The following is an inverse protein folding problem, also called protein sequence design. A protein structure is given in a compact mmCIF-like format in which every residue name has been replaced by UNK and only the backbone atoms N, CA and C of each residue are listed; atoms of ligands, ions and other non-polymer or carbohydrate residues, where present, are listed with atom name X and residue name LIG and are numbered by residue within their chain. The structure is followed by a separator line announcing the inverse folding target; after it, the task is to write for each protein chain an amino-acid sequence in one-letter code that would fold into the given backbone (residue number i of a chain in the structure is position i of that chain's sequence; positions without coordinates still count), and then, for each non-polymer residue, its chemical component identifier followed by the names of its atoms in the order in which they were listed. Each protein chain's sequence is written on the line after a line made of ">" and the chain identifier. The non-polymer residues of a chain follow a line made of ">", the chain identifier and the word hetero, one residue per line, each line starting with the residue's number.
data_IF_923922251175
#
_entry.id   IF_923922251175
#
_cell.length_a   1.000
_cell.length_b   1.000
_cell.length_c   1.000
_cell.angle_alpha   90.00
_cell.angle_beta   90.00
_cell.angle_gamma   90.00
#
_symmetry.space_group_name_H-M   'P 1'
#
loop_
_entity.id
_entity.type
_entity.pdbx_description
1 polymer ?
#
# COMPACT_ATOMS: atom_id res chain seq x y z
N UNK A 1 -38.59 55.42 -43.48
CA UNK A 1 -38.83 54.67 -41.95
C UNK A 1 -39.06 53.08 -42.07
N UNK A 2 -38.00 52.85 -40.88
CA UNK A 2 -37.74 51.59 -40.75
C UNK A 2 -38.68 50.93 -39.66
N UNK A 3 -39.16 50.38 -39.29
CA UNK A 3 -40.18 49.27 -38.41
C UNK A 3 -41.43 48.70 -38.82
N UNK A 4 -41.75 47.90 -37.85
CA UNK A 4 -41.09 47.09 -37.09
C UNK A 4 -41.06 45.73 -37.13
N UNK A 5 -40.20 45.27 -35.99
CA UNK A 5 -39.84 44.04 -35.80
C UNK A 5 -40.99 43.01 -35.14
N UNK A 6 -41.70 42.01 -35.18
CA UNK A 6 -42.37 41.61 -34.43
C UNK A 6 -41.26 40.15 -33.99
N UNK A 7 -41.86 40.18 -32.71
CA UNK A 7 -40.98 39.63 -31.54
C UNK A 7 -41.77 37.98 -32.05
N UNK A 8 -41.06 36.51 -32.76
CA UNK A 8 -41.79 35.91 -32.25
C UNK A 8 -41.16 34.70 -30.88
N UNK A 9 -42.09 35.13 -30.22
CA UNK A 9 -42.04 34.35 -28.82
C UNK A 9 -42.27 32.38 -29.08
N UNK A 10 -41.10 31.24 -29.10
CA UNK A 10 -41.58 30.06 -29.11
C UNK A 10 -41.12 29.51 -27.54
N UNK A 11 -42.01 29.02 -27.00
CA UNK A 11 -42.07 28.50 -25.66
C UNK A 11 -41.37 27.01 -26.01
N UNK A 12 -40.88 26.07 -25.16
CA UNK A 12 -40.64 25.04 -24.10
C UNK A 12 -40.62 23.64 -25.34
N UNK A 13 -39.36 23.11 -25.49
CA UNK A 13 -39.07 21.52 -25.41
C UNK A 13 -38.02 21.48 -24.31
N UNK A 14 -38.96 20.99 -23.22
CA UNK A 14 -38.80 19.63 -22.46
C UNK A 14 -37.43 18.64 -22.45
N UNK A 15 -37.45 18.09 -21.30
CA UNK A 15 -36.76 17.34 -20.83
C UNK A 15 -35.10 16.74 -21.40
N UNK A 16 -34.36 17.01 -21.40
CA UNK A 16 -33.59 16.47 -21.42
C UNK A 16 -33.42 15.30 -21.10
N UNK A 17 -32.70 14.45 -21.05
CA UNK A 17 -33.32 12.48 -21.04
C UNK A 17 -32.26 12.56 -19.69
N UNK A 18 -32.43 12.04 -18.91
CA UNK A 18 -31.88 11.96 -17.89
C UNK A 18 -31.33 10.41 -18.20
N UNK A 19 -29.88 10.59 -18.79
CA UNK A 19 -28.73 9.39 -19.13
C UNK A 19 -28.68 8.58 -17.82
N UNK A 20 -28.42 7.53 -17.26
CA UNK A 20 -28.29 6.78 -16.16
C UNK A 20 -26.73 6.70 -16.32
N UNK A 21 -25.93 7.51 -15.28
CA UNK A 21 -24.67 7.56 -14.74
C UNK A 21 -24.32 6.07 -15.18
N UNK A 22 -23.38 6.51 -16.30
CA UNK A 22 -22.44 5.32 -16.45
C UNK A 22 -21.84 4.29 -15.13
N UNK A 23 -22.49 2.92 -15.24
CA UNK A 23 -22.18 2.14 -13.71
C UNK A 23 -20.99 1.67 -14.38
N UNK A 24 -19.69 2.81 -13.86
CA UNK A 24 -18.30 2.44 -13.91
C UNK A 24 -17.94 1.50 -12.66
N UNK A 25 -17.99 -0.19 -13.33
CA UNK A 25 -17.11 -1.12 -12.27
C UNK A 25 -16.19 -0.26 -11.76
N UNK A 26 -16.33 -0.42 -10.31
CA UNK A 26 -15.13 -0.23 -9.55
C UNK A 26 -14.38 -1.56 -9.48
N UNK A 27 -13.20 -1.41 -9.59
CA UNK A 27 -12.15 -2.65 -10.04
C UNK A 27 -12.85 -3.63 -8.83
N UNK A 28 -13.76 -4.86 -9.22
CA UNK A 28 -13.37 -5.99 -8.13
C UNK A 28 -12.44 -6.09 -7.83
N UNK A 29 -11.49 -6.45 -6.75
CA UNK A 29 -10.36 -6.50 -6.04
C UNK A 29 -9.17 -6.12 -7.12
N UNK A 30 -8.37 -5.21 -6.18
CA UNK A 30 -7.64 -4.81 -6.18
C UNK A 30 -6.72 -6.43 -6.17
N UNK A 31 -6.12 -7.54 -6.77
CA UNK A 31 -5.49 -8.64 -6.64
C UNK A 31 -5.06 -8.36 -5.40
N UNK A 32 -5.04 -9.39 -4.47
CA UNK A 32 -4.17 -9.78 -3.04
C UNK A 32 -3.20 -9.36 -3.47
N UNK A 33 -1.92 -8.32 -2.64
CA UNK A 33 -0.66 -8.00 -2.58
C UNK A 33 0.12 -9.66 -1.92
N UNK A 34 0.38 -10.06 -3.03
CA UNK A 34 0.85 -11.67 -3.12
C UNK A 34 1.86 -11.70 -2.01
N UNK A 35 1.49 -12.27 -0.80
CA UNK A 35 2.14 -12.80 0.26
C UNK A 35 3.74 -13.52 -0.56
N UNK A 36 5.11 -13.15 -0.64
CA UNK A 36 5.84 -13.64 -1.17
C UNK A 36 5.79 -15.08 -1.13
N UNK A 37 5.36 -15.92 -2.43
CA UNK A 37 5.84 -17.15 -2.19
C UNK A 37 7.18 -17.25 -1.55
N UNK A 38 7.40 -18.62 -0.66
CA UNK A 38 8.54 -19.00 0.58
C UNK A 38 8.70 -19.42 -0.26
N UNK A 39 10.52 -18.90 -0.37
CA UNK A 39 11.65 -18.93 -1.07
C UNK A 39 11.77 -20.42 -0.39
N UNK A 40 11.57 -21.48 -1.25
CA UNK A 40 11.99 -22.91 -0.76
C UNK A 40 13.82 -22.69 -0.51
N UNK A 41 13.56 -23.28 0.80
CA UNK A 41 15.15 -23.61 1.42
C UNK A 41 15.38 -24.83 0.64
N UNK A 42 16.71 -24.67 -0.10
CA UNK A 42 17.31 -26.52 -0.70
C UNK A 42 17.20 -27.13 0.85
N UNK A 43 16.44 -28.11 1.13
CA UNK A 43 16.99 -28.98 2.30
C UNK A 43 18.15 -29.90 1.52
N UNK A 44 19.33 -29.56 1.65
CA UNK A 44 20.19 -30.29 1.45
C UNK A 44 20.36 -31.12 2.64
N UNK A 45 20.30 -32.45 2.56
CA UNK A 45 20.69 -33.57 3.69
C UNK A 45 22.08 -34.23 3.03
N UNK A 46 23.16 -33.71 3.94
CA UNK A 46 24.27 -34.73 3.41
C UNK A 46 24.16 -36.14 3.56
N UNK A 47 24.42 -37.01 2.54
CA UNK A 47 24.09 -38.50 2.42
C UNK A 47 26.01 -38.39 2.44
N UNK A 48 26.25 -39.48 3.25
CA UNK A 48 27.56 -40.00 3.97
C UNK A 48 28.44 -41.24 2.84
N UNK A 49 29.54 -40.77 2.45
CA UNK A 49 30.65 -42.04 2.45
C UNK A 49 31.36 -41.71 1.88
N UNK A 50 32.66 -41.24 1.73
CA UNK A 50 33.86 -42.36 2.81
C UNK A 50 34.71 -42.81 1.98
N UNK A 51 36.05 -42.18 2.83
CA UNK A 51 37.69 -42.94 2.17
C UNK A 51 38.68 -41.99 2.27
N UNK A 52 39.54 -41.52 2.62
CA UNK A 52 40.29 -42.03 3.64
C UNK A 52 41.75 -41.42 3.89
N UNK A 53 42.45 -41.61 4.89
CA UNK A 53 43.89 -41.67 5.06
C UNK A 53 44.78 -40.47 4.51
N UNK A 54 45.83 -40.05 5.10
CA UNK A 54 46.31 -39.65 6.61
C UNK A 54 47.03 -38.10 6.44
N UNK A 55 47.19 -37.19 7.24
CA UNK A 55 48.53 -37.45 8.46
C UNK A 55 48.82 -36.49 9.32
N UNK A 56 49.46 -36.49 10.42
CA UNK A 56 49.17 -35.89 11.77
C UNK A 56 49.84 -34.37 11.46
N UNK A 57 49.36 -33.52 12.49
CA UNK A 57 50.32 -32.58 13.49
C UNK A 57 49.57 -31.88 14.26
N UNK A 58 49.40 -31.80 15.55
CA UNK A 58 49.87 -30.70 16.89
C UNK A 58 48.42 -29.48 16.43
N UNK A 59 48.08 -29.57 17.68
CA UNK A 59 47.68 -28.52 18.17
C UNK A 59 48.64 -27.47 19.04
N UNK A 60 47.91 -26.26 19.32
CA UNK A 60 47.79 -25.76 20.02
C UNK A 60 46.06 -24.83 20.61
N UNK A 61 45.79 -24.95 21.29
CA UNK A 61 44.78 -24.69 22.71
C UNK A 61 45.31 -22.62 22.44
N UNK A 62 43.81 -22.40 22.25
CA UNK A 62 43.28 -21.25 22.89
C UNK A 62 42.07 -20.35 22.40
N UNK A 63 40.82 -20.11 23.44
CA UNK A 63 39.75 -19.36 22.73
C UNK A 63 38.79 -19.93 22.28
N UNK A 64 37.99 -20.74 22.77
CA UNK A 64 36.86 -21.56 22.56
C UNK A 64 35.90 -19.93 23.12
N UNK A 65 35.37 -18.87 22.17
CA UNK A 65 34.53 -18.04 22.20
C UNK A 65 33.25 -18.48 22.72
N UNK A 66 32.39 -18.54 23.44
CA UNK A 66 31.04 -19.45 23.34
C UNK A 66 30.01 -18.33 22.75
N UNK A 67 29.96 -18.66 21.67
CA UNK A 67 28.87 -17.70 20.86
C UNK A 67 27.86 -18.17 20.92
N UNK A 68 27.57 -18.13 22.55
CA UNK A 68 25.77 -18.14 23.35
C UNK A 68 25.29 -16.72 22.74
N UNK A 69 24.73 -16.89 20.97
CA UNK A 69 24.10 -15.80 20.90
C UNK A 69 22.82 -15.27 21.48
N UNK A 70 22.42 -14.70 22.30
CA UNK A 70 21.23 -14.38 22.85
C UNK A 70 20.32 -13.49 21.84
N UNK A 71 20.04 -14.26 20.66
CA UNK A 71 19.48 -13.59 19.21
C UNK A 71 17.97 -14.16 19.47
N UNK A 72 17.11 -13.85 20.81
CA UNK A 72 16.47 -14.41 20.89
C UNK A 72 15.27 -13.54 19.98
N UNK A 73 14.08 -14.19 19.70
CA UNK A 73 12.97 -13.83 18.60
C UNK A 73 12.86 -12.49 18.17
N UNK A 74 13.15 -11.17 19.22
CA UNK A 74 13.04 -9.49 18.91
C UNK A 74 13.61 -9.15 17.80
N UNK A 75 15.41 -9.41 18.13
CA UNK A 75 15.81 -8.93 16.90
C UNK A 75 15.58 -9.43 15.82
N UNK A 76 15.10 -10.17 15.51
CA UNK A 76 14.75 -11.28 14.17
C UNK A 76 13.53 -10.28 13.56
N UNK A 77 12.87 -10.11 14.26
CA UNK A 77 10.72 -9.60 13.96
C UNK A 77 11.27 -7.95 14.11
N UNK A 78 12.33 -7.29 14.99
CA UNK A 78 12.76 -5.37 14.59
C UNK A 78 13.38 -5.45 12.87
N UNK A 79 14.34 -6.25 12.91
CA UNK A 79 14.58 -6.14 11.65
C UNK A 79 14.13 -6.89 10.45
N UNK A 80 12.73 -7.18 10.51
CA UNK A 80 11.62 -7.59 9.25
C UNK A 80 10.77 -6.17 9.55
N UNK A 81 10.54 -5.93 10.56
CA UNK A 81 9.72 -4.49 10.71
C UNK A 81 10.30 -3.02 9.87
N UNK A 82 11.61 -3.10 10.73
CA UNK A 82 12.50 -2.23 9.84
C UNK A 82 12.93 -2.16 7.98
N UNK A 83 13.16 -3.56 7.66
CA UNK A 83 12.75 -3.65 5.93
C UNK A 83 11.35 -3.92 5.47
N UNK A 84 10.21 -4.11 5.77
CA UNK A 84 9.12 -3.87 5.47
C UNK A 84 8.54 -2.52 5.31
N UNK A 85 9.29 -1.30 6.56
CA UNK A 85 9.45 0.49 6.59
C UNK A 85 9.92 0.26 5.18
N UNK A 86 11.17 0.22 4.86
CA UNK A 86 11.63 1.11 3.45
C UNK A 86 11.24 0.03 2.06
N UNK A 87 10.60 -1.37 2.60
CA UNK A 87 10.19 -1.57 1.19
C UNK A 87 8.75 -0.85 1.01
N UNK A 88 7.35 -0.49 1.94
CA UNK A 88 6.57 0.15 1.75
C UNK A 88 7.17 1.43 0.78
N UNK A 89 8.32 2.52 1.59
CA UNK A 89 8.59 3.49 0.97
C UNK A 89 9.28 3.73 -0.40
N UNK A 90 9.83 2.39 -1.04
CA UNK A 90 10.27 2.10 -2.05
C UNK A 90 9.02 1.97 -3.05
N UNK A 91 7.91 1.01 -2.47
CA UNK A 91 6.61 0.43 -2.79
C UNK A 91 5.66 2.38 -3.55
N UNK A 92 6.30 2.77 -2.86
CA UNK A 92 5.42 4.14 -2.49
C UNK A 92 6.16 5.00 -4.09
N UNK A 93 7.52 5.10 -4.21
CA UNK A 93 7.99 6.02 -4.92
C UNK A 93 7.93 5.00 -6.39
N UNK A 94 8.04 4.01 -6.21
CA UNK A 94 7.84 3.19 -7.81
C UNK A 94 6.01 3.89 -8.10
N UNK A 95 5.30 3.51 -7.00
CA UNK A 95 3.67 4.11 -7.62
C UNK A 95 3.62 5.58 -7.65
N UNK A 96 4.36 6.82 -7.02
CA UNK A 96 4.49 7.59 -7.52
C UNK A 96 4.82 8.00 -9.02
N UNK A 97 6.00 7.29 -9.45
CA UNK A 97 6.78 7.46 -10.73
C UNK A 97 5.74 6.57 -11.51
N UNK A 98 4.92 5.91 -11.71
CA UNK A 98 3.99 5.63 -12.62
C UNK A 98 2.17 6.49 -12.05
N UNK A 99 2.13 7.47 -11.88
CA UNK A 99 1.39 8.36 -11.52
C UNK A 99 0.63 8.11 -10.66
N UNK A 100 0.57 6.91 -10.00
CA UNK A 100 -0.66 6.18 -9.12
C UNK A 100 -0.74 6.97 -8.12
N UNK A 101 -1.55 7.51 -7.29
CA UNK A 101 -1.96 8.24 -5.79
C UNK A 101 -2.42 7.25 -4.93
N UNK A 102 -2.02 6.73 -3.91
CA UNK A 102 -3.12 5.63 -2.84
C UNK A 102 -2.39 6.24 -1.85
N UNK A 103 -3.10 5.47 -0.66
CA UNK A 103 -3.21 5.34 1.18
C UNK A 103 -2.74 3.53 0.76
N UNK A 104 -2.53 2.87 2.34
CA UNK A 104 -2.81 2.16 2.96
C UNK A 104 -3.47 2.05 3.94
N UNK A 105 -4.58 1.33 4.39
CA UNK A 105 -4.92 1.05 5.38
C UNK A 105 -5.11 -0.50 5.99
N UNK A 106 -5.78 -0.66 6.82
CA UNK A 106 -5.51 -1.83 7.74
C UNK A 106 -6.89 -1.93 9.02
N UNK A 107 -6.89 -3.00 9.32
CA UNK A 107 -8.25 -2.90 10.29
C UNK A 107 -9.41 -2.49 10.22
N UNK A 108 -10.40 -2.58 11.06
CA UNK A 108 -11.76 -2.70 10.76
C UNK A 108 -12.32 -1.42 10.22
N UNK A 109 -12.84 -1.25 9.09
CA UNK A 109 -13.46 -0.14 8.52
C UNK A 109 -14.17 0.83 9.33
N UNK A 110 -13.73 2.14 9.20
CA UNK A 110 -14.74 3.73 9.71
C UNK A 110 -15.87 3.45 9.35
N UNK A 111 -17.30 3.89 9.52
CA UNK A 111 -18.30 4.25 8.48
C UNK A 111 -18.68 4.85 7.69
N UNK A 112 -17.55 6.08 8.25
CA UNK A 112 -17.13 7.04 7.12
C UNK A 112 -16.56 6.36 5.71
N UNK A 113 -15.74 5.40 5.93
CA UNK A 113 -14.81 5.10 4.89
C UNK A 113 -14.94 4.78 3.33
N UNK A 114 -16.80 4.73 3.13
CA UNK A 114 -17.06 4.28 1.56
C UNK A 114 -17.37 5.69 1.05
N UNK A 115 -17.35 6.71 2.03
CA UNK A 115 -17.65 8.41 1.52
C UNK A 115 -16.14 8.42 1.47
N UNK A 116 -15.07 8.65 2.62
CA UNK A 116 -13.45 9.14 2.23
C UNK A 116 -13.08 8.68 0.82
N UNK A 117 -13.29 7.22 1.09
CA UNK A 117 -12.20 6.43 -0.38
C UNK A 117 -13.17 7.00 -1.73
N UNK A 118 -14.55 7.43 -1.77
CA UNK A 118 -15.12 8.14 -2.82
C UNK A 118 -14.81 9.11 -3.19
N UNK A 119 -14.71 10.59 -2.59
CA UNK A 119 -14.28 11.66 -2.57
C UNK A 119 -12.49 11.63 -2.84
N UNK A 120 -11.45 10.96 -2.28
CA UNK A 120 -9.99 10.89 -3.15
C UNK A 120 -10.40 10.34 -3.69
N UNK A 121 -10.84 9.36 -4.60
CA UNK A 121 -11.08 8.91 -6.19
C UNK A 121 -11.56 9.76 -7.14
N UNK A 122 -12.51 10.52 -6.80
CA UNK A 122 -13.52 11.03 -7.21
C UNK A 122 -12.69 12.46 -7.68
N UNK A 123 -12.04 13.23 -7.09
CA UNK A 123 -11.42 14.60 -6.41
C UNK A 123 -9.84 14.41 -6.96
N UNK A 124 -9.61 13.65 -6.21
CA UNK A 124 -7.93 13.47 -6.19
C UNK A 124 -7.07 12.65 -6.91
N UNK A 125 -7.81 11.33 -7.47
CA UNK A 125 -7.67 10.18 -7.81
C UNK A 125 -6.45 9.36 -7.28
N UNK A 126 -6.79 9.70 -5.77
CA UNK A 126 -6.49 8.65 -4.83
C UNK A 126 -6.80 7.45 -4.74
N UNK A 127 -6.17 6.07 -4.49
CA UNK A 127 -7.02 5.17 -4.03
C UNK A 127 -6.62 4.48 -2.85
N UNK A 128 -7.71 4.61 -1.86
CA UNK A 128 -7.77 4.17 -0.23
C UNK A 128 -7.64 2.02 -0.69
N UNK A 129 -6.53 1.84 -0.60
CA UNK A 129 -6.46 -0.02 -0.37
C UNK A 129 -6.39 -0.03 1.06
N UNK A 130 -7.01 -1.40 0.79
CA UNK A 130 -6.68 -1.95 2.41
C UNK A 130 -5.85 -3.00 2.21
N UNK A 131 -5.05 -3.44 2.97
CA UNK A 131 -3.69 -4.12 2.83
C UNK A 131 -3.89 -5.28 4.14
N UNK A 132 -4.90 -5.01 5.27
CA UNK A 132 -4.88 -6.32 5.75
C UNK A 132 -6.60 -5.99 6.44
N UNK A 133 -7.85 -6.90 7.11
CA UNK A 133 -8.42 -6.82 7.70
C UNK A 133 -8.23 -6.81 9.10
N UNK A 134 -8.79 -7.75 10.23
CA UNK A 134 -8.40 -8.05 11.40
C UNK A 134 -6.96 -8.49 11.61
N UNK A 135 -6.57 -9.14 10.94
CA UNK A 135 -5.51 -9.59 11.49
C UNK A 135 -4.36 -9.08 10.82
N UNK A 136 -3.76 -8.55 11.43
CA UNK A 136 -2.42 -6.86 11.52
C UNK A 136 -0.87 -8.01 12.16
N UNK A 137 -0.12 -7.84 11.44
CA UNK A 137 1.32 -7.97 11.64
C UNK A 137 1.66 -6.77 11.88
N UNK A 138 3.29 -6.73 12.40
CA UNK A 138 4.02 -5.62 12.14
C UNK A 138 4.70 -5.47 11.27
N UNK A 139 4.69 -6.29 10.35
CA UNK A 139 5.35 -6.11 8.93
C UNK A 139 4.56 -5.32 7.71
N UNK A 140 3.27 -6.14 8.23
CA UNK A 140 2.21 -5.41 7.39
C UNK A 140 2.15 -3.24 7.84
N UNK A 141 2.00 -3.44 9.33
CA UNK A 141 1.76 -1.91 10.10
C UNK A 141 3.17 -1.17 8.73
N UNK A 142 4.29 -1.62 9.77
CA UNK A 142 6.06 -0.98 9.11
C UNK A 142 5.34 -0.64 7.38
N UNK A 143 4.54 -1.70 7.11
CA UNK A 143 5.32 -1.46 5.39
C UNK A 143 3.93 -0.35 5.29
N UNK A 144 2.81 -0.31 5.64
CA UNK A 144 2.08 0.76 5.09
C UNK A 144 2.23 2.01 5.64
N UNK A 145 2.89 2.21 7.11
CA UNK A 145 3.75 3.38 7.45
C UNK A 145 4.55 4.06 6.53
N UNK A 146 5.47 3.12 5.83
CA UNK A 146 6.62 3.47 5.29
C UNK A 146 5.69 4.14 3.83
N UNK A 147 4.97 3.67 3.29
CA UNK A 147 4.33 4.06 2.06
C UNK A 147 3.42 5.23 2.21
N UNK A 148 2.42 5.09 3.17
CA UNK A 148 1.94 6.29 3.73
C UNK A 148 2.95 7.76 3.98
N UNK A 149 3.36 7.69 4.57
CA UNK A 149 4.38 9.05 4.75
C UNK A 149 4.75 9.47 3.37
N UNK A 150 5.54 8.52 2.33
CA UNK A 150 6.01 8.93 0.92
C UNK A 150 4.68 9.81 0.52
N UNK A 151 3.52 8.71 0.54
CA UNK A 151 2.24 9.12 -0.40
C UNK A 151 1.49 10.37 -0.29
N UNK A 152 1.77 10.41 1.15
CA UNK A 152 0.80 11.38 1.88
C UNK A 152 1.46 13.10 1.39
N UNK A 153 2.58 12.99 1.63
CA UNK A 153 3.88 13.65 1.01
C UNK A 153 3.82 14.40 -0.13
N UNK A 154 3.71 13.45 -0.94
CA UNK A 154 3.30 13.62 -2.62
C UNK A 154 1.67 14.20 -2.83
N UNK A 155 0.75 13.58 -2.16
CA UNK A 155 -0.75 14.08 -2.22
C UNK A 155 -1.08 15.48 -1.70
N UNK A 156 -0.09 15.72 -0.50
CA UNK A 156 -0.03 17.03 -0.35
C UNK A 156 0.37 18.32 -1.13
N UNK A 157 1.70 17.51 -1.75
CA UNK A 157 2.61 18.60 -2.24
C UNK A 157 1.81 18.51 -3.79
N UNK A 158 0.89 17.33 -4.17
CA UNK A 158 0.03 18.31 -5.51
C UNK A 158 -1.24 18.52 -5.23
N UNK A 159 -2.14 18.29 -4.02
CA UNK A 159 -3.07 18.55 -3.39
C UNK A 159 -3.84 19.55 -2.62
N UNK A 160 -2.48 20.10 -1.58
CA UNK A 160 -2.50 20.75 -0.67
C UNK A 160 -2.56 20.46 0.18
N UNK A 161 -1.82 21.25 1.54
CA UNK A 161 -1.90 20.23 2.50
C UNK A 161 -3.19 20.27 3.87
N UNK A 162 -4.29 20.72 3.70
CA UNK A 162 -5.18 20.95 4.04
C UNK A 162 -6.53 19.69 3.45
N UNK A 163 -5.95 18.54 2.36
CA UNK A 163 -6.20 17.79 1.53
C UNK A 163 -7.33 16.63 2.34
N UNK A 164 -6.47 16.30 3.53
CA UNK A 164 -7.07 15.12 4.02
C UNK A 164 -7.88 15.96 5.37
N UNK A 165 -7.99 16.57 5.67
CA UNK A 165 -8.98 17.23 6.57
C UNK A 165 -9.96 17.96 5.82
N UNK A 166 -10.00 18.06 4.53
CA UNK A 166 -10.95 18.86 3.64
C UNK A 166 -12.05 17.90 3.28
N UNK A 167 -11.53 16.02 2.98
CA UNK A 167 -11.84 15.01 2.60
C UNK A 167 -12.77 14.30 4.42
N UNK A 168 -12.21 14.19 5.03
CA UNK A 168 -12.46 13.52 6.33
C UNK A 168 -13.91 14.51 6.38
N UNK A 169 -13.98 15.69 6.87
CA UNK A 169 -14.88 16.86 7.32
C UNK A 169 -16.03 16.36 6.33
N UNK A 170 -15.78 16.18 4.73
CA UNK A 170 -16.83 16.29 3.85
C UNK A 170 -17.83 14.63 3.76
N UNK A 171 -16.42 13.48 4.09
CA UNK A 171 -16.80 12.17 4.40
C UNK A 171 -17.96 12.02 5.73
N UNK A 172 -17.99 12.85 6.79
CA UNK A 172 -18.36 12.89 8.02
C UNK A 172 -17.33 11.75 8.93
N UNK A 173 -15.83 11.25 8.67
CA UNK A 173 -15.22 11.43 9.70
C UNK A 173 -14.81 12.72 10.56
#
# INVERSE_FOLDING_TARGET
>A
MRGPLLLAALVSTACAAHEPAPQIRVPDEAAPVQAGEGRQVPSAAPEAAGTGAADEAEAPAAAAEDQAGDGGPVKQVESLAAAAYEDGKRAAQSAITQNQLGLETFGYPARCRREYSRILWEKYKVVLREVAGCVVDETIVEHARGYNEVMEAEIVRRHGADVFEKVSKQAGC
#
